data_IF_510821784530
#
_entry.id   IF_510821784530
#
_cell.length_a   1.000
_cell.length_b   1.000
_cell.length_c   1.000
_cell.angle_alpha   90.00
_cell.angle_beta   90.00
_cell.angle_gamma   90.00
#
_symmetry.space_group_name_H-M   'P 1'
#
loop_
_entity.id
_entity.type
_entity.pdbx_description
1 polymer ?
#
# COMPACT_ATOMS: atom_id res chain seq x y z
N UNK A 1 7.60 71.37 12.13
CA UNK A 1 8.49 70.92 13.00
C UNK A 1 9.19 69.62 13.37
N UNK A 2 9.39 68.57 11.98
CA UNK A 2 11.35 69.01 12.21
C UNK A 2 12.09 69.21 13.36
N UNK A 3 12.79 68.26 13.91
CA UNK A 3 13.46 67.31 14.01
C UNK A 3 14.19 66.63 14.59
N UNK A 4 15.07 65.99 15.21
CA UNK A 4 15.71 64.54 15.26
C UNK A 4 16.57 64.35 16.18
N UNK A 5 17.09 62.53 16.09
CA UNK A 5 18.50 62.56 16.53
C UNK A 5 18.73 61.50 18.01
N UNK A 6 19.45 60.71 17.46
CA UNK A 6 20.11 59.63 16.93
C UNK A 6 20.96 58.61 17.63
N UNK A 7 21.27 57.16 16.61
CA UNK A 7 22.26 56.42 16.55
C UNK A 7 22.94 55.45 18.21
N UNK A 8 22.56 54.22 17.71
CA UNK A 8 23.57 53.03 17.90
C UNK A 8 24.96 53.48 18.54
N UNK A 9 25.38 51.73 18.80
CA UNK A 9 26.34 51.19 17.81
C UNK A 9 25.94 49.35 18.81
N UNK A 10 25.90 48.82 17.26
CA UNK A 10 26.84 47.63 16.70
C UNK A 10 28.08 47.04 18.15
N UNK A 11 27.42 45.83 17.91
CA UNK A 11 28.18 45.14 18.78
C UNK A 11 29.13 43.99 17.58
N UNK A 12 30.31 43.91 17.65
CA UNK A 12 31.77 43.55 16.72
C UNK A 12 32.14 42.54 16.93
N UNK A 13 31.73 41.45 15.80
CA UNK A 13 33.09 40.28 15.81
C UNK A 13 34.40 40.58 16.55
N UNK A 14 34.70 39.59 17.52
CA UNK A 14 36.68 38.93 17.67
C UNK A 14 36.00 37.44 17.96
N UNK A 15 36.52 36.51 17.23
CA UNK A 15 37.55 35.57 16.57
C UNK A 15 38.61 35.74 17.95
N UNK A 16 39.19 34.69 17.69
CA UNK A 16 40.32 33.32 18.03
C UNK A 16 39.90 31.74 18.49
N UNK A 17 40.20 31.13 17.48
CA UNK A 17 41.56 30.43 17.24
C UNK A 17 41.40 28.67 18.08
N UNK A 18 41.20 27.52 17.80
CA UNK A 18 41.73 26.44 17.48
C UNK A 18 40.99 25.28 17.48
N UNK A 19 41.66 24.31 16.46
CA UNK A 19 41.11 22.98 16.44
C UNK A 19 42.65 21.92 17.41
N UNK A 20 41.72 21.16 17.78
CA UNK A 20 42.50 19.96 18.81
C UNK A 20 42.38 18.36 17.66
N UNK A 21 43.21 18.01 16.82
CA UNK A 21 42.84 16.74 16.65
C UNK A 21 43.68 15.98 17.34
N UNK A 22 43.41 14.53 17.85
CA UNK A 22 43.45 13.65 18.77
C UNK A 22 43.52 12.75 17.80
N UNK A 23 44.99 11.99 17.51
CA UNK A 23 45.78 11.04 16.72
C UNK A 23 46.61 10.83 17.63
N UNK A 24 46.16 9.24 18.11
CA UNK A 24 47.09 8.38 18.86
C UNK A 24 48.04 7.66 18.35
N UNK A 25 49.30 7.55 18.23
CA UNK A 25 50.05 6.96 17.87
C UNK A 25 50.83 6.52 18.64
N UNK A 26 51.09 5.37 18.96
CA UNK A 26 52.12 4.34 19.70
C UNK A 26 53.45 4.53 19.43
N UNK A 27 54.58 4.90 20.31
CA UNK A 27 56.03 4.36 20.20
C UNK A 27 56.24 3.40 20.59
N UNK A 28 57.20 2.31 19.82
CA UNK A 28 58.57 1.49 20.30
C UNK A 28 59.57 2.39 19.60
N UNK A 29 60.70 1.91 20.67
CA UNK A 29 61.80 2.22 19.95
C UNK A 29 63.12 1.15 19.43
N UNK A 30 63.87 1.81 19.08
CA UNK A 30 64.90 0.89 18.23
C UNK A 30 66.13 0.42 19.36
N UNK A 31 66.38 -1.14 18.71
CA UNK A 31 67.85 -1.22 19.48
C UNK A 31 68.79 -1.99 18.23
N UNK A 32 70.04 -1.59 18.15
CA UNK A 32 71.12 -2.02 17.34
C UNK A 32 71.94 -2.97 18.04
N UNK A 33 72.97 -3.30 17.13
CA UNK A 33 74.34 -4.44 17.58
C UNK A 33 73.94 -6.07 17.51
N UNK A 34 74.55 -6.59 16.97
CA UNK A 34 76.44 -6.73 16.72
C UNK A 34 76.52 -7.94 15.74
N UNK A 35 77.83 -7.24 15.01
CA UNK A 35 78.41 -8.00 14.07
C UNK A 35 79.51 -9.47 14.67
N UNK A 36 78.83 -10.51 14.14
CA UNK A 36 80.29 -11.74 14.14
C UNK A 36 80.66 -12.24 12.42
N UNK A 37 82.22 -12.14 13.04
CA UNK A 37 83.10 -13.09 11.62
C UNK A 37 83.24 -14.24 12.31
N UNK A 38 83.55 -15.20 11.19
CA UNK A 38 84.34 -16.17 11.38
C UNK A 38 84.65 -17.03 9.83
N UNK A 39 85.43 -16.84 8.99
CA UNK A 39 86.72 -17.08 8.58
C UNK A 39 86.98 -18.61 7.80
N UNK A 40 87.33 -18.82 6.64
CA UNK A 40 87.42 -19.45 5.19
C UNK A 40 88.05 -20.88 5.84
N UNK A 41 87.58 -21.75 4.94
CA UNK A 41 88.41 -22.96 4.54
C UNK A 41 88.03 -23.90 3.80
N UNK A 42 89.06 -24.16 2.73
CA UNK A 42 89.08 -24.44 1.65
C UNK A 42 89.07 -26.32 1.17
N UNK A 43 88.27 -26.62 -0.07
CA UNK A 43 88.64 -27.65 -0.72
C UNK A 43 87.82 -27.59 -1.94
N UNK A 44 88.60 -27.71 -2.68
CA UNK A 44 88.59 -28.14 -4.19
C UNK A 44 88.43 -29.84 -4.57
N UNK A 45 88.43 -30.50 -5.92
CA UNK A 45 87.06 -30.79 -6.65
C UNK A 45 87.26 -32.22 -6.55
N UNK A 46 85.72 -32.65 -7.65
CA UNK A 46 85.43 -33.63 -8.58
C UNK A 46 84.52 -33.21 -9.43
N UNK A 47 85.02 -33.76 -10.58
CA UNK A 47 84.03 -33.45 -11.90
C UNK A 47 83.59 -34.95 -12.32
N UNK A 48 82.40 -35.09 -12.14
CA UNK A 48 81.81 -36.09 -13.20
C UNK A 48 80.93 -35.67 -14.23
N UNK A 49 80.49 -35.87 -15.46
CA UNK A 49 79.44 -35.36 -16.38
C UNK A 49 78.90 -36.59 -16.23
N UNK A 50 77.03 -36.65 -16.26
CA UNK A 50 75.86 -37.15 -16.86
C UNK A 50 74.73 -36.52 -16.92
N UNK A 51 74.21 -36.16 -18.18
CA UNK A 51 73.17 -35.48 -18.20
C UNK A 51 72.03 -36.18 -17.29
N UNK A 52 71.48 -35.21 -16.78
CA UNK A 52 69.41 -35.42 -16.91
C UNK A 52 68.68 -34.74 -16.44
N UNK A 53 67.45 -34.19 -17.48
CA UNK A 53 66.49 -33.25 -16.98
C UNK A 53 66.36 -31.98 -16.32
N UNK A 54 66.68 -30.77 -17.64
CA UNK A 54 65.89 -30.00 -17.16
C UNK A 54 64.23 -29.98 -16.74
N UNK A 55 63.60 -29.94 -15.44
CA UNK A 55 62.77 -29.59 -14.87
C UNK A 55 62.75 -28.42 -14.37
N UNK A 56 61.94 -27.71 -15.44
CA UNK A 56 61.48 -26.43 -14.97
C UNK A 56 60.70 -26.40 -13.72
N UNK A 57 60.65 -25.80 -12.41
CA UNK A 57 59.81 -25.46 -11.29
C UNK A 57 58.70 -25.20 -11.95
N UNK A 58 57.32 -26.03 -11.88
CA UNK A 58 55.98 -25.41 -12.51
C UNK A 58 55.45 -24.95 -11.36
N UNK A 59 56.06 -23.49 -10.83
CA UNK A 59 55.41 -22.99 -9.96
C UNK A 59 54.02 -22.39 -10.59
N UNK A 60 53.00 -23.23 -10.06
CA UNK A 60 51.67 -23.04 -10.09
C UNK A 60 51.27 -22.01 -9.62
N UNK A 61 51.78 -20.78 -9.60
CA UNK A 61 51.21 -19.55 -9.39
C UNK A 61 49.28 -19.73 -9.15
N UNK A 62 48.77 -20.12 -8.43
CA UNK A 62 47.76 -20.02 -8.23
C UNK A 62 46.95 -18.25 -7.92
N UNK A 63 46.92 -17.70 -9.25
CA UNK A 63 46.07 -16.37 -9.22
C UNK A 63 44.96 -16.06 -9.02
N UNK A 64 44.07 -16.91 -7.72
CA UNK A 64 42.99 -16.51 -7.06
C UNK A 64 43.40 -15.24 -5.92
N UNK A 65 43.02 -14.19 -6.37
CA UNK A 65 42.76 -12.92 -5.60
C UNK A 65 41.79 -13.21 -4.83
N UNK A 66 41.65 -12.81 -3.85
CA UNK A 66 40.38 -12.69 -2.47
C UNK A 66 39.05 -11.93 -3.68
N UNK A 67 39.03 -11.38 -4.78
CA UNK A 67 37.58 -10.99 -5.34
C UNK A 67 36.75 -11.92 -5.67
N UNK A 68 37.08 -13.38 -5.62
CA UNK A 68 35.67 -14.22 -5.74
C UNK A 68 34.45 -13.84 -4.78
N UNK A 69 34.42 -13.27 -3.26
CA UNK A 69 33.88 -12.95 -2.47
C UNK A 69 32.86 -11.89 -3.09
N UNK A 70 33.62 -10.92 -3.78
CA UNK A 70 32.53 -9.55 -3.97
C UNK A 70 31.52 -9.32 -5.33
N UNK A 71 31.64 -10.56 -6.04
CA UNK A 71 30.19 -10.61 -7.35
C UNK A 71 29.27 -11.43 -7.26
N UNK A 72 29.11 -11.60 -5.92
CA UNK A 72 27.66 -12.55 -5.85
C UNK A 72 26.70 -12.02 -5.87
N UNK A 73 26.68 -11.09 -6.33
CA UNK A 73 25.39 -9.62 -6.66
C UNK A 73 25.78 -8.39 -7.69
N UNK A 74 26.28 -8.60 -8.94
CA UNK A 74 26.60 -7.70 -9.41
C UNK A 74 25.47 -6.69 -10.58
N UNK A 75 24.61 -6.66 -9.58
CA UNK A 75 23.05 -6.32 -10.23
C UNK A 75 22.39 -5.28 -8.40
N UNK A 76 22.65 -4.29 -8.95
CA UNK A 76 22.28 -3.23 -7.96
C UNK A 76 20.79 -2.96 -8.51
N UNK A 77 19.60 -4.05 -8.24
CA UNK A 77 18.63 -3.94 -9.18
C UNK A 77 17.29 -2.66 -8.43
N UNK A 78 18.25 -1.56 -8.68
CA UNK A 78 17.57 -0.45 -8.56
C UNK A 78 15.63 -0.52 -8.56
N UNK A 79 14.94 -0.49 -7.93
CA UNK A 79 13.23 -0.60 -7.20
C UNK A 79 12.71 0.64 -7.86
N UNK A 80 12.25 0.44 -9.29
CA UNK A 80 11.31 1.82 -9.59
C UNK A 80 10.87 2.89 -8.79
N UNK A 81 10.84 3.88 -9.03
CA UNK A 81 10.42 5.05 -8.23
C UNK A 81 9.06 5.02 -7.93
N UNK A 82 8.65 4.86 -6.56
CA UNK A 82 7.51 4.89 -5.75
C UNK A 82 6.41 6.10 -5.98
N UNK A 83 6.80 7.32 -6.37
CA UNK A 83 5.84 7.79 -6.95
C UNK A 83 5.40 8.93 -5.40
N UNK A 84 6.02 8.66 -4.39
CA UNK A 84 5.91 9.58 -3.29
C UNK A 84 5.64 10.68 -3.15
N UNK A 85 4.99 11.46 -2.20
CA UNK A 85 4.65 13.13 -2.31
C UNK A 85 3.51 13.63 -2.78
N UNK A 86 3.36 15.17 -2.83
CA UNK A 86 2.22 15.70 -2.77
C UNK A 86 1.66 15.37 -4.46
N UNK A 87 -0.13 15.14 -3.67
CA UNK A 87 -0.51 14.98 -5.41
C UNK A 87 -2.07 16.27 -5.31
N UNK A 88 -1.75 17.03 -4.31
CA UNK A 88 -2.52 18.19 -4.64
C UNK A 88 -1.62 19.15 -3.64
N UNK A 89 -1.71 20.30 -3.60
CA UNK A 89 -1.05 21.24 -3.86
C UNK A 89 -1.74 22.46 -3.10
N UNK A 90 -1.31 23.31 -1.82
CA UNK A 90 -1.90 24.51 -1.12
C UNK A 90 -3.20 25.04 -2.41
N UNK A 91 -4.19 25.13 -1.80
CA UNK A 91 -5.15 26.00 -2.17
C UNK A 91 -5.90 25.59 -3.30
N UNK A 92 -5.74 23.78 -3.94
CA UNK A 92 -6.16 22.95 -4.85
C UNK A 92 -7.58 22.86 -4.37
N UNK A 93 -8.90 22.64 -5.19
CA UNK A 93 -10.29 21.98 -5.08
C UNK A 93 -9.97 20.51 -5.10
N UNK A 94 -10.37 20.09 -3.96
CA UNK A 94 -10.58 18.85 -3.49
C UNK A 94 -12.28 17.88 -3.69
N UNK A 95 -12.31 16.77 -3.87
CA UNK A 95 -13.62 15.93 -3.59
C UNK A 95 -13.29 14.79 -2.68
N UNK A 96 -14.59 14.35 -1.64
CA UNK A 96 -13.81 13.41 -0.81
C UNK A 96 -13.48 12.31 -1.27
N UNK A 97 -12.53 11.36 -0.72
CA UNK A 97 -11.55 10.15 -1.55
C UNK A 97 -10.55 11.09 -1.90
N UNK A 98 -10.29 11.93 -2.63
CA UNK A 98 -8.91 12.55 -2.93
C UNK A 98 -7.97 12.00 -2.28
N UNK A 99 -6.73 12.16 -3.13
CA UNK A 99 -5.08 11.68 -2.61
C UNK A 99 -4.76 12.84 -2.45
N UNK A 100 -4.15 13.54 -1.24
CA UNK A 100 -3.80 15.02 -1.11
C UNK A 100 -2.03 14.65 -1.13
N UNK A 101 -1.45 13.40 -0.22
CA UNK A 101 0.15 12.96 0.11
C UNK A 101 0.26 11.91 0.16
N UNK A 102 0.97 11.26 -0.54
CA UNK A 102 1.40 9.84 -0.25
C UNK A 102 2.91 10.07 0.02
N UNK A 103 2.82 8.95 1.33
CA UNK A 103 4.35 9.12 1.81
C UNK A 103 5.04 7.56 2.43
N UNK A 104 5.90 7.81 2.96
CA UNK A 104 6.13 6.67 4.34
C UNK A 104 6.60 7.39 5.30
N UNK A 105 5.67 6.37 6.54
CA UNK A 105 5.61 7.44 7.86
C UNK A 105 5.31 8.70 7.63
N UNK A 106 4.49 9.19 8.72
CA UNK A 106 3.91 10.34 9.12
C UNK A 106 4.86 11.74 9.05
N UNK A 107 5.17 11.95 7.77
CA UNK A 107 5.81 13.27 7.47
C UNK A 107 5.08 14.82 7.82
N UNK A 108 3.94 14.10 6.98
CA UNK A 108 2.21 15.24 7.51
C UNK A 108 1.15 14.47 7.97
N UNK A 109 0.72 15.06 9.11
CA UNK A 109 -0.71 14.17 10.06
C UNK A 109 -1.87 14.96 9.12
N UNK A 110 -2.61 13.94 9.11
CA UNK A 110 -3.83 14.31 9.11
C UNK A 110 -4.40 15.54 10.20
N UNK A 111 -4.98 16.70 9.12
CA UNK A 111 -5.53 17.60 9.86
C UNK A 111 -7.09 17.23 9.84
N UNK A 112 -7.79 18.65 9.68
CA UNK A 112 -9.50 18.95 9.68
C UNK A 112 -9.59 18.27 8.22
N UNK A 113 -10.45 17.57 8.55
CA UNK A 113 -11.31 17.64 6.98
C UNK A 113 -10.81 16.32 6.26
N UNK A 114 -9.33 15.75 6.71
CA UNK A 114 -8.48 14.76 6.04
C UNK A 114 -8.84 13.53 6.67
N UNK A 115 -8.09 12.35 6.76
CA UNK A 115 -7.93 11.48 7.05
C UNK A 115 -6.67 10.65 6.65
N UNK A 116 -6.42 9.26 7.11
CA UNK A 116 -5.14 8.83 7.02
C UNK A 116 -5.27 7.42 6.07
N UNK A 117 -4.68 6.46 5.62
CA UNK A 117 -4.98 5.28 5.08
C UNK A 117 -3.63 4.68 5.76
N UNK A 118 -3.70 3.37 5.72
CA UNK A 118 -2.72 2.11 6.23
C UNK A 118 -1.66 2.63 6.34
N UNK A 119 -1.47 3.33 4.30
CA UNK A 119 0.21 3.30 4.18
C UNK A 119 0.54 4.67 4.55
N UNK A 120 -0.27 5.59 5.52
CA UNK A 120 0.02 6.78 5.83
C UNK A 120 -0.31 7.45 4.60
N UNK A 121 -0.85 7.45 3.56
CA UNK A 121 -1.54 8.09 2.65
C UNK A 121 -2.79 9.28 3.23
N UNK A 122 -2.65 10.52 3.33
CA UNK A 122 -3.73 11.42 3.17
C UNK A 122 -4.83 11.94 2.45
N UNK A 123 -5.79 11.45 2.21
CA UNK A 123 -6.72 11.85 1.97
C UNK A 123 -7.91 12.65 2.28
N UNK A 124 -9.02 13.79 1.24
CA UNK A 124 -9.83 14.40 1.88
C UNK A 124 -10.93 13.67 2.18
N UNK A 125 -11.73 13.87 3.50
CA UNK A 125 -12.81 13.45 3.79
C UNK A 125 -13.95 14.20 3.30
N UNK A 126 -13.98 15.64 3.25
CA UNK A 126 -15.04 16.45 2.85
C UNK A 126 -14.78 17.18 1.14
N UNK A 127 -15.50 18.02 0.44
CA UNK A 127 -15.28 18.86 -0.37
C UNK A 127 -14.52 20.00 0.20
N UNK A 128 -13.67 20.68 -0.60
CA UNK A 128 -13.00 22.21 -0.05
C UNK A 128 -11.62 22.32 -0.77
N UNK A 129 -10.72 22.85 0.21
CA UNK A 129 -10.06 23.57 -0.48
C UNK A 129 -8.39 22.82 0.24
N UNK A 130 -7.34 22.40 -0.16
CA UNK A 130 -6.15 21.90 0.81
C UNK A 130 -5.49 23.22 1.15
N UNK A 131 -4.80 23.10 2.85
CA UNK A 131 -4.00 24.09 3.48
C UNK A 131 -2.89 22.88 4.08
N UNK A 132 -1.88 23.24 3.95
CA UNK A 132 -0.67 22.93 4.48
C UNK A 132 -0.24 23.42 5.49
N UNK A 133 -0.48 23.08 7.09
CA UNK A 133 -0.10 24.14 8.11
C UNK A 133 0.82 23.49 9.44
N UNK A 134 0.84 24.30 10.34
CA UNK A 134 1.72 23.89 11.47
C UNK A 134 0.64 23.98 12.72
N UNK A 135 0.53 23.46 13.50
CA UNK A 135 -0.39 23.73 14.65
C UNK A 135 0.27 23.55 16.27
N UNK A 136 0.66 24.73 16.80
CA UNK A 136 1.61 25.16 17.73
C UNK A 136 1.11 24.65 18.95
N UNK A 137 -0.41 25.07 19.23
CA UNK A 137 -0.90 24.57 20.20
C UNK A 137 -1.31 23.06 20.29
N UNK A 138 -1.46 22.26 19.45
CA UNK A 138 -2.18 20.72 19.40
C UNK A 138 -0.82 20.41 19.31
N UNK A 139 0.33 20.06 18.54
CA UNK A 139 1.79 19.95 18.92
C UNK A 139 2.45 20.51 18.12
N UNK A 140 3.85 21.04 18.52
CA UNK A 140 4.97 21.86 17.97
C UNK A 140 5.76 21.16 17.12
N UNK A 141 6.11 19.95 16.97
CA UNK A 141 6.67 19.69 16.38
C UNK A 141 6.69 19.07 14.74
N UNK A 142 4.63 18.95 15.04
CA UNK A 142 3.81 18.11 13.89
C UNK A 142 3.41 19.11 12.73
N UNK A 143 3.52 19.01 11.67
CA UNK A 143 2.93 19.41 10.50
C UNK A 143 1.50 18.78 10.13
N UNK A 144 0.60 19.43 9.43
CA UNK A 144 -0.61 19.19 9.06
C UNK A 144 -0.63 19.28 7.63
N UNK A 145 -1.91 18.51 7.65
CA UNK A 145 -2.53 18.61 5.97
C UNK A 145 -4.87 18.89 6.15
N UNK A 146 -5.01 19.80 5.84
CA UNK A 146 -6.48 19.91 6.09
C UNK A 146 -6.80 20.37 4.50
N UNK A 147 -8.49 19.92 5.14
CA UNK A 147 -8.93 20.89 3.47
C UNK A 147 -9.98 22.13 4.45
N UNK A 148 -10.11 22.85 4.06
CA UNK A 148 -11.03 24.12 4.57
C UNK A 148 -12.22 23.78 3.15
N UNK A 149 -13.46 24.45 3.47
CA UNK A 149 -15.01 24.66 3.43
C UNK A 149 -14.67 25.53 1.88
N UNK A 150 -14.42 26.93 2.34
CA UNK A 150 -14.29 27.89 2.09
C UNK A 150 -12.62 28.46 0.77
N UNK A 151 -12.43 28.81 0.22
CA UNK A 151 -11.32 29.41 -0.65
C UNK A 151 -10.40 29.93 0.16
N UNK A 152 -10.41 30.75 0.70
CA UNK A 152 -9.61 31.70 2.06
C UNK A 152 -9.59 31.40 3.26
N UNK A 153 -10.60 30.20 3.54
CA UNK A 153 -10.14 29.95 4.66
C UNK A 153 -9.33 29.64 5.51
N UNK A 154 -8.65 29.93 6.39
CA UNK A 154 -7.16 29.37 7.19
C UNK A 154 -7.58 28.39 7.90
N UNK A 155 -6.12 28.04 8.59
CA UNK A 155 -5.66 26.36 9.19
C UNK A 155 -4.24 26.88 9.83
N UNK A 156 -4.24 26.72 11.33
CA UNK A 156 -5.27 26.30 12.64
C UNK A 156 -6.20 27.22 12.86
N UNK A 157 -7.64 26.89 13.14
CA UNK A 157 -8.61 27.14 13.57
C UNK A 157 -8.64 27.42 14.66
N UNK A 158 -8.99 28.71 15.76
CA UNK A 158 -8.29 29.05 17.05
C UNK A 158 -9.78 27.98 17.94
N UNK A 159 -8.52 27.83 19.13
CA UNK A 159 -9.19 26.70 19.80
C UNK A 159 -10.33 26.69 20.44
N UNK A 160 -11.23 28.10 20.56
CA UNK A 160 -13.00 28.74 21.19
C UNK A 160 -13.13 28.55 20.15
N UNK A 161 -12.97 28.67 18.95
CA UNK A 161 -13.72 28.63 17.44
C UNK A 161 -15.19 27.99 17.34
N UNK A 162 -16.14 27.91 16.78
CA UNK A 162 -17.01 27.02 16.26
C UNK A 162 -16.68 26.19 15.58
N UNK A 163 -16.50 25.06 15.10
CA UNK A 163 -15.85 23.96 14.38
C UNK A 163 -17.23 24.25 13.15
N UNK A 164 -16.64 24.80 11.93
CA UNK A 164 -17.41 24.72 10.69
C UNK A 164 -17.47 23.35 10.42
N UNK A 165 -18.92 23.40 10.04
CA UNK A 165 -19.27 22.05 8.85
C UNK A 165 -20.69 21.92 7.91
N UNK A 166 -20.13 21.11 7.01
CA UNK A 166 -21.25 21.54 5.62
C UNK A 166 -22.39 19.67 6.04
N UNK A 167 -23.40 20.30 5.60
CA UNK A 167 -24.25 19.20 5.87
C UNK A 167 -24.53 18.08 4.73
N UNK A 168 -24.05 18.76 3.63
CA UNK A 168 -23.78 17.93 2.24
C UNK A 168 -25.61 17.19 1.76
N UNK A 169 -26.53 17.50 2.56
CA UNK A 169 -27.86 16.96 2.03
C UNK A 169 -28.78 17.88 1.39
N UNK A 170 -29.34 17.74 0.48
CA UNK A 170 -30.12 18.46 -0.22
C UNK A 170 -31.85 18.11 -0.01
N UNK A 171 -33.08 19.06 0.24
CA UNK A 171 -34.13 18.64 0.64
C UNK A 171 -34.54 17.79 -0.82
N UNK A 172 -35.16 16.48 -0.21
CA UNK A 172 -36.10 15.79 -0.95
C UNK A 172 -37.32 15.55 -0.83
N UNK A 173 -38.48 16.51 -1.75
CA UNK A 173 -39.67 16.27 -1.07
C UNK A 173 -40.28 14.75 -0.49
N UNK A 174 -40.94 14.59 0.72
CA UNK A 174 -40.94 13.16 1.01
C UNK A 174 -42.71 12.66 -0.27
N UNK A 175 -41.92 11.72 -0.70
CA UNK A 175 -42.99 10.85 -1.31
C UNK A 175 -43.79 9.83 -1.14
N UNK A 176 -45.32 10.27 -0.29
CA UNK A 176 -45.85 9.57 0.55
C UNK A 176 -46.23 7.70 -0.40
N UNK A 177 -45.84 6.90 0.53
CA UNK A 177 -46.07 5.52 -0.12
C UNK A 177 -47.32 5.68 -0.94
N UNK A 178 -47.70 5.89 -2.20
CA UNK A 178 -48.91 5.20 -3.26
C UNK A 178 -49.49 3.96 -2.50
N UNK A 179 -50.43 3.45 -1.92
CA UNK A 179 -50.96 2.06 -1.42
C UNK A 179 -51.31 1.27 -2.59
N UNK A 180 -50.56 -0.05 -2.23
CA UNK A 180 -50.38 -0.82 -2.95
C UNK A 180 -51.60 -1.48 -3.11
N UNK A 181 -52.38 -1.14 -4.51
CA UNK A 181 -53.34 -1.49 -4.75
C UNK A 181 -53.41 -3.08 -5.08
N UNK A 182 -53.41 -3.93 -4.10
CA UNK A 182 -53.41 -5.25 -4.74
C UNK A 182 -54.61 -5.46 -6.28
N UNK A 183 -53.92 -6.16 -7.00
CA UNK A 183 -54.80 -6.26 -8.31
C UNK A 183 -56.13 -7.25 -7.92
N UNK A 184 -56.02 -7.59 -6.94
CA UNK A 184 -57.21 -8.40 -6.57
C UNK A 184 -58.39 -7.82 -5.46
N UNK A 185 -59.50 -7.15 -5.51
CA UNK A 185 -60.35 -7.11 -4.84
C UNK A 185 -61.11 -8.22 -4.65
N UNK A 186 -61.33 -8.93 -3.30
CA UNK A 186 -62.12 -9.65 -3.11
C UNK A 186 -62.91 -9.38 -2.66
N UNK A 187 -64.40 -9.54 -3.49
CA UNK A 187 -66.12 -8.84 -2.40
C UNK A 187 -66.43 -9.92 -1.96
N UNK A 188 -67.10 -10.19 -0.64
CA UNK A 188 -67.64 -11.55 -0.20
C UNK A 188 -69.53 -10.94 0.10
N UNK A 189 -70.21 -11.54 -0.94
CA UNK A 189 -71.22 -11.63 -1.06
C UNK A 189 -72.01 -12.67 -0.50
N UNK A 190 -73.19 -12.26 -0.09
CA UNK A 190 -73.96 -13.75 0.54
C UNK A 190 -74.24 -14.86 -0.31
N UNK A 191 -73.44 -14.98 -1.29
CA UNK A 191 -73.32 -16.40 -2.21
C UNK A 191 -72.11 -17.10 -2.43
N UNK A 192 -70.72 -16.13 -1.61
CA UNK A 192 -69.46 -16.93 -1.70
C UNK A 192 -68.75 -15.70 -2.48
N UNK A 193 -67.64 -16.18 -1.75
CA UNK A 193 -66.48 -14.88 -2.65
C UNK A 193 -66.31 -15.17 -4.07
N UNK A 194 -66.15 -13.88 -4.74
CA UNK A 194 -65.82 -13.71 -5.95
C UNK A 194 -64.83 -13.21 -5.97
N UNK A 195 -64.17 -13.57 -6.88
CA UNK A 195 -62.39 -12.71 -7.03
C UNK A 195 -63.07 -12.27 -8.11
N UNK A 196 -62.61 -10.51 -8.49
CA UNK A 196 -62.65 -10.28 -9.47
C UNK A 196 -61.04 -9.24 -9.95
N UNK A 197 -61.16 -10.06 -11.23
CA UNK A 197 -59.94 -9.29 -12.12
C UNK A 197 -60.32 -7.84 -12.03
N UNK A 198 -59.22 -6.76 -11.50
CA UNK A 198 -59.06 -5.74 -12.05
C UNK A 198 -58.62 -5.40 -13.59
N UNK A 199 -59.36 -4.55 -14.53
CA UNK A 199 -58.73 -4.41 -15.48
C UNK A 199 -57.08 -4.23 -15.57
N UNK A 200 -56.31 -5.03 -16.18
CA UNK A 200 -54.90 -4.80 -16.67
C UNK A 200 -54.83 -3.48 -16.40
N UNK A 201 -54.32 -2.31 -15.36
CA UNK A 201 -53.86 -0.83 -15.94
C UNK A 201 -52.42 -1.38 -17.66
N UNK A 202 -53.30 -0.69 -18.76
CA UNK A 202 -52.08 -1.13 -19.80
C UNK A 202 -51.04 -1.22 -19.57
N UNK A 203 -50.51 -1.87 -20.18
CA UNK A 203 -48.52 -2.71 -19.71
C UNK A 203 -47.86 -1.44 -20.30
N UNK A 204 -48.10 -0.33 -20.51
CA UNK A 204 -47.05 0.73 -20.34
C UNK A 204 -47.00 1.52 -19.58
N UNK A 205 -47.68 1.12 -18.34
CA UNK A 205 -47.74 1.48 -17.30
C UNK A 205 -47.28 0.33 -16.17
N UNK A 206 -46.38 -0.49 -16.23
CA UNK A 206 -45.49 -1.75 -16.10
C UNK A 206 -44.72 -0.60 -15.51
N UNK A 207 -43.35 -1.38 -14.74
CA UNK A 207 -42.19 -0.83 -14.45
C UNK A 207 -41.80 -0.80 -15.82
N UNK A 208 -40.91 0.19 -16.75
CA UNK A 208 -40.39 -0.13 -17.88
C UNK A 208 -39.51 -0.07 -17.81
N UNK A 209 -38.46 -1.55 -17.95
CA UNK A 209 -37.20 -2.22 -18.47
C UNK A 209 -36.57 -0.42 -18.67
N UNK A 210 -35.29 -0.50 -18.32
CA UNK A 210 -33.92 0.57 -18.66
C UNK A 210 -33.83 0.06 -20.18
N UNK A 211 -33.43 1.68 -20.85
CA UNK A 211 -33.23 1.31 -21.96
C UNK A 211 -32.00 0.33 -22.42
N UNK A 212 -31.79 -0.71 -23.07
CA UNK A 212 -31.29 -1.62 -23.42
C UNK A 212 -31.47 -2.92 -22.30
N UNK A 213 -31.97 -2.69 -21.29
CA UNK A 213 -32.47 -4.00 -20.75
C UNK A 213 -33.76 -4.58 -21.08
N UNK A 214 -33.25 -5.68 -21.84
CA UNK A 214 -34.27 -6.75 -22.99
C UNK A 214 -34.90 -7.62 -21.74
N UNK A 215 -36.28 -8.18 -21.81
CA UNK A 215 -35.78 -9.35 -21.09
C UNK A 215 -36.09 -10.34 -21.95
N UNK A 216 -35.11 -11.23 -20.89
CA UNK A 216 -34.65 -12.58 -21.65
C UNK A 216 -34.86 -13.72 -20.79
N UNK A 217 -35.77 -14.50 -21.63
CA UNK A 217 -36.20 -15.38 -20.86
C UNK A 217 -35.07 -16.72 -20.08
N UNK A 218 -34.39 -16.42 -20.58
CA UNK A 218 -32.66 -17.21 -19.76
C UNK A 218 -32.74 -16.83 -18.74
N UNK A 219 -32.27 -15.55 -18.49
CA UNK A 219 -32.30 -15.42 -17.08
C UNK A 219 -33.45 -15.55 -16.32
N UNK A 220 -34.88 -15.53 -16.59
CA UNK A 220 -35.55 -16.29 -15.91
C UNK A 220 -36.00 -17.54 -15.57
N UNK A 221 -35.38 -18.40 -16.61
CA UNK A 221 -35.26 -19.50 -15.96
C UNK A 221 -34.09 -20.29 -15.36
N UNK A 222 -32.93 -19.26 -15.60
CA UNK A 222 -31.71 -19.28 -14.30
C UNK A 222 -32.15 -19.47 -13.17
N UNK A 223 -33.03 -18.15 -12.70
CA UNK A 223 -33.55 -17.56 -11.39
C UNK A 223 -34.29 -18.59 -10.69
N UNK A 224 -35.05 -19.54 -11.42
CA UNK A 224 -36.04 -20.42 -11.49
C UNK A 224 -35.32 -22.09 -11.45
N UNK A 225 -34.51 -22.67 -12.04
CA UNK A 225 -33.20 -23.46 -11.87
C UNK A 225 -33.26 -24.17 -10.57
N UNK A 226 -32.88 -23.55 -9.67
CA UNK A 226 -32.83 -24.14 -8.05
C UNK A 226 -34.43 -24.95 -7.28
N UNK A 227 -35.68 -24.12 -8.05
CA UNK A 227 -37.13 -24.57 -8.01
C UNK A 227 -37.49 -25.93 -8.50
N UNK A 228 -36.65 -25.67 -9.81
CA UNK A 228 -37.16 -26.87 -10.82
C UNK A 228 -36.18 -28.22 -10.30
N UNK A 229 -35.24 -27.58 -9.49
CA UNK A 229 -34.32 -28.93 -9.20
C UNK A 229 -34.68 -29.35 -7.61
N UNK A 230 -35.56 -28.41 -7.19
CA UNK A 230 -36.33 -28.63 -5.83
C UNK A 230 -35.06 -28.01 -4.59
N UNK A 231 -34.12 -27.82 -5.16
CA UNK A 231 -33.13 -27.15 -4.32
C UNK A 231 -33.08 -25.83 -3.40
N UNK A 232 -33.56 -26.63 -2.14
CA UNK A 232 -33.75 -25.61 -1.45
C UNK A 232 -32.27 -24.80 -0.18
N UNK A 233 -32.25 -23.51 -0.37
CA UNK A 233 -31.04 -23.04 0.76
C UNK A 233 -31.37 -23.79 2.27
N UNK A 234 -30.39 -24.37 2.41
CA UNK A 234 -30.65 -24.98 4.16
C UNK A 234 -30.68 -23.39 4.81
N UNK A 235 -31.00 -23.67 6.31
CA UNK A 235 -31.49 -23.04 6.85
C UNK A 235 -30.19 -22.36 8.01
N UNK A 236 -29.81 -20.96 7.85
CA UNK A 236 -28.53 -20.53 8.44
C UNK A 236 -28.40 -20.88 10.07
N UNK A 237 -27.95 -21.84 10.54
CA UNK A 237 -27.23 -22.12 11.89
C UNK A 237 -26.10 -21.32 12.65
N UNK A 238 -26.77 -20.49 13.21
CA UNK A 238 -25.64 -19.38 14.09
C UNK A 238 -25.00 -20.00 15.20
N UNK A 239 -25.02 -20.81 15.60
CA UNK A 239 -24.28 -21.87 16.34
C UNK A 239 -23.26 -22.79 15.62
N UNK A 240 -23.37 -23.14 14.38
CA UNK A 240 -21.94 -23.62 13.61
C UNK A 240 -21.16 -23.27 13.21
N UNK A 241 -20.05 -22.83 14.15
CA UNK A 241 -18.98 -21.57 13.44
C UNK A 241 -18.02 -22.59 12.55
N UNK A 242 -18.47 -24.01 12.57
CA UNK A 242 -17.24 -24.90 12.13
C UNK A 242 -18.16 -24.56 10.53
N UNK A 243 -18.76 -25.40 9.91
CA UNK A 243 -19.73 -25.29 8.79
C UNK A 243 -18.91 -24.83 7.88
N UNK A 244 -18.63 -23.56 7.92
CA UNK A 244 -18.00 -22.86 6.64
C UNK A 244 -16.44 -23.54 6.70
N UNK A 245 -15.72 -23.99 7.57
CA UNK A 245 -14.51 -24.90 7.42
C UNK A 245 -14.58 -26.17 6.61
N UNK A 246 -15.64 -26.52 7.21
CA UNK A 246 -16.04 -28.00 7.02
C UNK A 246 -16.30 -28.40 5.31
N UNK A 247 -17.13 -27.08 4.89
CA UNK A 247 -17.80 -27.21 3.70
C UNK A 247 -16.30 -26.64 2.81
N UNK A 248 -15.22 -26.20 3.47
CA UNK A 248 -14.02 -25.69 2.64
C UNK A 248 -13.24 -26.79 2.75
N UNK A 249 -12.77 -27.50 3.50
CA UNK A 249 -12.32 -29.01 3.34
C UNK A 249 -12.87 -30.24 2.41
N UNK A 250 -14.18 -30.42 2.48
CA UNK A 250 -14.91 -31.23 1.70
C UNK A 250 -14.97 -30.60 -0.13
N UNK A 251 -14.76 -29.06 -0.10
CA UNK A 251 -14.43 -28.47 -1.74
C UNK A 251 -13.17 -29.00 -1.84
N UNK A 252 -12.25 -28.64 -0.87
CA UNK A 252 -10.62 -29.39 -1.02
C UNK A 252 -10.46 -30.68 -2.09
N UNK A 253 -11.23 -31.82 -1.15
CA UNK A 253 -11.29 -32.84 -1.67
C UNK A 253 -11.48 -33.11 -2.62
N UNK A 254 -13.29 -32.88 -2.69
CA UNK A 254 -13.75 -32.99 -3.99
C UNK A 254 -12.37 -32.89 -5.11
N UNK A 255 -12.11 -30.98 -5.32
CA UNK A 255 -11.05 -30.66 -6.33
C UNK A 255 -10.16 -31.85 -6.41
N UNK A 256 -9.30 -32.15 -5.31
CA UNK A 256 -8.67 -33.14 -5.21
C UNK A 256 -8.52 -34.37 -5.93
N UNK A 257 -10.04 -35.13 -5.76
CA UNK A 257 -10.05 -36.28 -6.46
C UNK A 257 -11.16 -36.20 -7.77
N UNK A 258 -11.32 -34.60 -8.40
CA UNK A 258 -11.51 -34.29 -10.26
C UNK A 258 -10.04 -34.37 -10.59
N UNK A 259 -9.57 -33.85 -10.28
CA UNK A 259 -7.65 -33.76 -11.02
C UNK A 259 -6.70 -34.86 -10.19
N UNK A 260 -7.58 -36.27 -9.32
CA UNK A 260 -6.75 -37.65 -10.05
C UNK A 260 -7.51 -38.41 -10.75
N UNK A 261 -8.72 -38.11 -10.93
CA UNK A 261 -9.47 -38.25 -12.40
C UNK A 261 -9.61 -37.76 -13.28
N UNK A 262 -9.07 -36.34 -13.55
CA UNK A 262 -8.46 -36.33 -14.59
C UNK A 262 -7.32 -36.64 -15.06
N UNK A 263 -5.92 -36.57 -14.06
CA UNK A 263 -4.71 -37.24 -14.33
C UNK A 263 -4.72 -38.79 -15.25
N UNK A 264 -5.94 -39.67 -14.13
CA UNK A 264 -6.01 -40.76 -14.84
C UNK A 264 -6.15 -41.23 -16.40
N UNK A 265 -7.35 -40.14 -16.34
CA UNK A 265 -7.82 -39.93 -17.94
C UNK A 265 -6.55 -39.66 -19.00
N UNK A 266 -6.33 -38.72 -18.36
CA UNK A 266 -5.10 -38.39 -19.07
C UNK A 266 -3.82 -39.79 -19.22
N UNK A 267 -3.70 -40.41 -18.66
CA UNK A 267 -2.29 -41.46 -18.42
C UNK A 267 -3.08 -42.21 -19.24
N UNK A 268 -4.63 -42.52 -18.66
CA UNK A 268 -5.30 -44.03 -20.06
C UNK A 268 -5.26 -43.47 -21.52
N UNK A 269 -5.02 -42.09 -21.66
CA UNK A 269 -4.83 -41.61 -23.14
C UNK A 269 -3.25 -41.38 -23.81
N UNK A 270 -2.59 -41.58 -23.11
CA UNK A 270 -1.23 -41.40 -23.35
C UNK A 270 -0.47 -43.11 -23.44
N UNK A 271 -1.36 -44.11 -23.21
CA UNK A 271 -1.13 -45.79 -23.21
C UNK A 271 -2.11 -46.41 -24.09
N UNK A 272 -2.70 -45.43 -25.13
CA UNK A 272 -2.95 -45.76 -26.37
C UNK A 272 -2.06 -45.45 -27.40
#
# INVERSE_FOLDING_TARGET
MLQPRLLTPLRALERAFTPSILSVQYAYQPQSLMQRTLSASIALPKPTPSISRTLLPFSQVRYASHASQGTANRHSRDPAGKRLGAKRTGGEYVVPGCIIFKQRGSKWFPGDNCAMGRDHTIYATQAGYVRYYADPERHPDRRYIGVVFEKDGKLPHPRNAPSRRKLNMVTVPRMEPVAFQSDMIASIDENGTQVGSVEAVNAESGPQLRPGYMYREANWIIGRAAEKAGITAMPYDRRNRWLAWRKRQARAERAAQMKSLKGKKKSAKKGK
#
